data_IF_890400169300
#
_entry.id   IF_890400169300
#
_cell.length_a   1.000
_cell.length_b   1.000
_cell.length_c   1.000
_cell.angle_alpha   90.00
_cell.angle_beta   90.00
_cell.angle_gamma   90.00
#
_symmetry.space_group_name_H-M   'P 1'
#
loop_
_entity.id
_entity.type
_entity.pdbx_description
1 polymer ?
#
# COMPACT_ATOMS: atom_id res chain seq x y z
N UNK A 1 -16.65 9.19 -2.19
CA UNK A 1 -15.44 9.57 -1.07
C UNK A 1 -14.46 9.84 -2.24
N UNK A 2 -13.68 11.27 -2.10
CA UNK A 2 -12.91 11.95 -2.84
C UNK A 2 -11.90 11.37 -2.77
N UNK A 3 -10.41 12.30 -4.09
CA UNK A 3 -9.66 11.32 -5.06
C UNK A 3 -8.37 11.39 -3.07
N UNK A 4 -8.51 12.32 -2.40
CA UNK A 4 -7.87 11.97 -1.04
C UNK A 4 -8.06 11.05 -0.12
N UNK A 5 -9.47 11.20 -0.12
CA UNK A 5 -9.62 10.33 1.14
C UNK A 5 -9.57 8.90 0.32
N UNK A 6 -9.76 8.41 -0.89
CA UNK A 6 -9.05 6.94 -1.29
C UNK A 6 -8.21 6.86 -1.25
N UNK A 7 -7.39 7.95 -1.18
CA UNK A 7 -5.34 7.37 -1.36
C UNK A 7 -5.24 7.18 -0.52
N UNK A 8 -5.56 7.83 0.97
CA UNK A 8 -5.36 7.63 2.46
C UNK A 8 -6.05 6.20 2.71
N UNK A 9 -7.14 5.94 2.40
CA UNK A 9 -7.92 4.75 2.69
C UNK A 9 -7.17 3.77 2.20
N UNK A 10 -6.72 3.42 0.97
CA UNK A 10 -5.70 2.20 0.23
C UNK A 10 -4.44 2.55 1.06
N UNK A 11 -3.80 3.68 1.19
CA UNK A 11 -2.45 3.80 2.11
C UNK A 11 -2.24 2.80 3.45
N UNK A 12 -3.88 3.32 4.11
CA UNK A 12 -4.06 2.49 5.18
C UNK A 12 -4.15 0.75 5.21
N UNK A 13 -4.51 0.47 4.25
CA UNK A 13 -4.58 -1.13 3.61
C UNK A 13 -3.78 -1.66 3.26
N UNK A 14 -2.44 -0.56 2.33
CA UNK A 14 -1.22 -1.36 2.25
C UNK A 14 -0.44 -1.40 3.38
N UNK A 15 -1.00 -0.67 4.41
CA UNK A 15 0.35 -0.42 5.42
C UNK A 15 0.32 -1.61 6.40
N UNK A 16 -1.69 -1.95 6.69
CA UNK A 16 -2.00 -2.98 7.00
C UNK A 16 -1.48 -4.26 6.84
N UNK A 17 -1.57 -4.55 5.70
CA UNK A 17 -1.15 -5.83 5.00
C UNK A 17 0.85 -6.08 5.53
N UNK A 18 1.38 -4.63 5.71
CA UNK A 18 2.92 -5.25 5.56
C UNK A 18 3.01 -4.93 7.20
N UNK A 19 2.33 -4.14 8.17
CA UNK A 19 2.18 -4.47 9.51
C UNK A 19 1.88 -5.80 9.93
N UNK A 20 1.01 -6.24 9.47
CA UNK A 20 0.54 -8.22 9.25
C UNK A 20 1.67 -9.04 9.14
N UNK A 21 2.51 -9.15 8.30
CA UNK A 21 3.88 -9.78 7.91
C UNK A 21 5.15 -9.13 8.95
N UNK A 22 5.10 -8.36 9.64
CA UNK A 22 5.84 -7.98 10.52
C UNK A 22 6.82 -7.17 10.13
N UNK A 23 6.52 -6.50 8.85
CA UNK A 23 7.70 -5.93 7.53
C UNK A 23 8.02 -4.43 7.96
N UNK A 24 9.48 -3.70 7.92
CA UNK A 24 9.04 -2.37 8.12
C UNK A 24 9.11 -2.39 6.53
N UNK A 25 8.94 -0.51 6.41
CA UNK A 25 9.50 -0.17 4.98
C UNK A 25 10.57 -0.47 4.63
N UNK A 26 11.64 -0.12 5.20
CA UNK A 26 12.96 -0.57 4.79
C UNK A 26 12.82 -2.16 4.33
N UNK A 27 12.35 -3.01 4.71
CA UNK A 27 11.99 -4.33 4.28
C UNK A 27 11.74 -4.59 2.86
N UNK A 28 10.24 -3.85 3.20
CA UNK A 28 9.27 -3.80 1.77
C UNK A 28 10.82 -3.20 0.69
N UNK A 29 11.33 -2.47 0.89
CA UNK A 29 12.06 -1.51 -0.54
C UNK A 29 12.74 -2.85 -0.80
N UNK A 30 13.43 -3.67 -0.02
CA UNK A 30 14.53 -4.35 -0.29
C UNK A 30 14.11 -5.82 -0.77
N UNK A 31 12.60 -5.69 -0.89
CA UNK A 31 12.17 -6.83 -1.35
C UNK A 31 11.45 -6.69 -3.10
N UNK A 32 11.14 -5.24 -3.21
CA UNK A 32 10.73 -4.87 -4.29
C UNK A 32 12.04 -4.42 -5.55
N UNK A 33 11.76 -5.21 -6.54
CA UNK A 33 12.60 -4.64 -8.12
C UNK A 33 12.78 -3.54 -8.71
N UNK A 34 13.65 -2.81 -8.98
CA UNK A 34 13.95 -1.42 -9.37
C UNK A 34 14.14 -0.26 -8.18
N UNK A 35 14.02 0.93 -8.27
CA UNK A 35 14.49 2.10 -8.09
C UNK A 35 13.56 2.41 -7.36
N UNK A 36 13.63 2.21 -6.04
CA UNK A 36 12.18 2.90 -4.65
C UNK A 36 13.11 3.25 -3.66
N UNK A 37 12.59 3.97 -2.75
CA UNK A 37 13.05 4.51 -1.44
C UNK A 37 11.87 4.20 -0.17
N UNK A 38 12.06 4.26 0.66
CA UNK A 38 11.65 4.39 2.05
C UNK A 38 10.29 5.47 1.80
N UNK A 39 11.11 6.58 1.51
CA UNK A 39 9.98 7.66 1.02
C UNK A 39 8.60 7.73 0.28
N UNK A 40 8.82 6.97 -0.89
CA UNK A 40 8.16 6.73 -1.35
C UNK A 40 6.68 5.39 -1.08
N UNK A 41 7.33 4.76 -0.45
CA UNK A 41 6.42 3.34 0.31
C UNK A 41 5.69 4.69 1.77
N UNK A 42 6.17 5.14 2.47
CA UNK A 42 5.74 6.40 2.84
C UNK A 42 4.33 6.99 2.41
N UNK A 43 5.25 7.83 1.67
CA UNK A 43 3.76 8.30 0.94
C UNK A 43 2.53 7.76 0.20
N UNK A 44 3.39 6.72 -0.24
CA UNK A 44 2.02 5.44 -0.16
C UNK A 44 0.93 5.37 0.66
N UNK A 45 1.44 4.53 1.78
CA UNK A 45 0.81 4.54 2.95
C UNK A 45 0.09 5.79 3.46
N UNK A 46 0.78 6.76 3.35
CA UNK A 46 -0.05 7.65 3.82
C UNK A 46 -1.31 8.72 3.00
N UNK A 47 -1.03 7.82 2.10
CA UNK A 47 -1.81 8.10 0.95
C UNK A 47 -1.84 9.97 0.25
N UNK A 48 -0.31 10.36 0.28
CA UNK A 48 0.39 11.39 -0.43
C UNK A 48 0.90 11.63 -1.67
N UNK A 49 0.73 10.02 -2.14
CA UNK A 49 0.53 10.27 -3.77
C UNK A 49 -0.16 9.38 -4.47
N UNK A 50 -0.24 9.42 -5.56
CA UNK A 50 -1.08 8.78 -6.38
C UNK A 50 0.19 7.37 -7.02
N UNK A 51 0.29 6.38 -6.66
CA UNK A 51 1.18 5.71 -7.36
C UNK A 51 0.34 4.96 -8.68
N UNK A 52 1.27 4.71 -9.40
CA UNK A 52 0.69 3.84 -11.11
C UNK A 52 0.81 2.71 -10.42
N UNK A 53 -0.27 1.84 -11.24
CA UNK A 53 -0.88 0.22 -11.25
C UNK A 53 0.25 -0.45 -10.71
N UNK A 54 1.65 -0.12 -12.02
CA UNK A 54 2.75 -0.66 -12.02
C UNK A 54 3.60 -1.12 -10.72
N UNK A 55 3.56 0.52 -10.04
CA UNK A 55 4.25 0.70 -8.59
C UNK A 55 3.32 -0.51 -7.73
N UNK A 56 1.92 -0.21 -7.65
CA UNK A 56 1.34 -1.20 -6.99
C UNK A 56 1.25 -2.77 -6.94
N UNK A 57 1.70 -2.94 -8.39
CA UNK A 57 1.61 -4.01 -8.42
C UNK A 57 3.20 -5.09 -7.73
N UNK A 58 4.38 -4.47 -8.01
CA UNK A 58 5.39 -4.65 -7.28
C UNK A 58 5.52 -4.37 -5.91
N UNK A 59 4.70 -3.49 -5.32
CA UNK A 59 4.41 -3.05 -4.11
C UNK A 59 3.77 -4.66 -3.94
N UNK A 60 2.84 -5.39 -4.27
CA UNK A 60 1.72 -6.37 -3.52
C UNK A 60 2.78 -7.58 -4.18
N UNK A 61 3.63 -7.62 -4.76
CA UNK A 61 4.39 -8.65 -4.96
C UNK A 61 5.57 -8.86 -4.09
N UNK A 62 5.97 -7.63 -3.97
CA UNK A 62 6.79 -7.77 -2.18
C UNK A 62 6.18 -8.36 -0.98
N UNK A 63 5.42 -7.97 -0.95
CA UNK A 63 4.43 -8.42 0.58
C UNK A 63 3.70 -9.82 0.44
N UNK A 64 3.67 -10.31 -1.40
CA UNK A 64 3.41 -11.75 -1.40
C UNK A 64 2.03 -11.65 -1.47
N UNK A 65 1.04 -10.76 -1.53
CA UNK A 65 -0.14 -10.71 -2.27
C UNK A 65 -1.01 -10.43 -3.16
N UNK A 66 -2.19 -10.88 -4.10
CA UNK A 66 -2.47 -10.02 -4.58
C UNK A 66 -2.77 -8.60 -4.87
N UNK A 67 -2.73 -7.90 -6.10
CA UNK A 67 -2.40 -6.15 -5.90
C UNK A 67 -3.90 -6.05 -5.78
N UNK A 68 -5.26 -7.15 -5.34
CA UNK A 68 -6.77 -6.52 -5.45
C UNK A 68 -6.76 -6.71 -3.93
N UNK A 69 -5.87 -6.83 -3.06
CA UNK A 69 -5.85 -7.13 -1.52
C UNK A 69 -5.84 -5.59 -1.08
N UNK A 70 -5.47 -4.94 -1.91
CA UNK A 70 -4.73 -3.36 -1.67
C UNK A 70 -6.54 -2.65 -1.34
N UNK A 71 -7.23 -3.03 -3.28
CA UNK A 71 -8.72 -2.13 -2.68
C UNK A 71 -9.67 -2.60 -2.19
N UNK A 72 -9.19 -3.78 -1.66
CA UNK A 72 -10.66 -4.69 -0.38
C UNK A 72 -10.55 -3.84 0.64
N UNK A 73 -11.55 -2.71 0.39
CA UNK A 73 -11.77 -2.04 1.47
C UNK A 73 -13.23 -2.10 2.21
N UNK A 74 -13.84 -3.25 2.23
CA UNK A 74 -14.99 -3.45 2.75
C UNK A 74 -14.95 -2.98 4.41
N UNK A 75 -13.75 -3.57 4.71
CA UNK A 75 -13.75 -3.50 6.64
C UNK A 75 -13.73 -1.63 6.71
N UNK A 76 -13.37 -0.72 5.90
CA UNK A 76 -13.60 0.54 5.89
C UNK A 76 -14.82 1.28 5.52
N UNK A 77 -15.26 0.52 5.04
CA UNK A 77 -17.50 0.58 4.76
C UNK A 77 -18.07 -0.20 5.17
N UNK A 78 -17.95 -0.81 6.79
CA UNK A 78 -18.86 -1.77 7.22
C UNK A 78 -20.04 -0.66 8.42
N UNK A 79 -21.21 -0.73 8.29
CA UNK A 79 -21.34 -0.33 9.18
C UNK A 79 -21.48 -0.68 10.21
N UNK A 80 -21.62 0.32 11.26
CA UNK A 80 -21.64 -0.10 13.01
C UNK A 80 -22.72 -0.80 13.33
#
# INVERSE_FOLDING_TARGET
MNKSEYLKVVGERVRSIRLAKNLTQLDVVGRMTGEIDTTNISRIECGRTNPTIFTMYRLAEALEVQISEFFNLEDFFQEP
#
